data_IF_625122286386
#
_entry.id   IF_625122286386
#
_cell.length_a   1.000
_cell.length_b   1.000
_cell.length_c   1.000
_cell.angle_alpha   90.00
_cell.angle_beta   90.00
_cell.angle_gamma   90.00
#
_symmetry.space_group_name_H-M   'P 1'
#
loop_
_entity.id
_entity.type
_entity.pdbx_description
1 polymer ?
#
# COMPACT_ATOMS: atom_id res chain seq x y z
N UNK A 1 5.57 5.30 -0.93
CA UNK A 1 6.47 4.41 -1.70
C UNK A 1 7.12 3.16 -0.64
N UNK A 2 7.16 2.09 -1.67
CA UNK A 2 6.85 0.93 -0.36
C UNK A 2 8.41 0.26 -1.14
N UNK A 3 9.36 0.26 0.83
CA UNK A 3 10.73 -0.68 0.46
C UNK A 3 11.00 -1.93 0.21
N UNK A 4 10.26 -2.42 0.69
CA UNK A 4 9.78 -4.12 -0.02
C UNK A 4 8.30 -4.41 0.23
N UNK A 5 8.43 -6.28 -0.10
CA UNK A 5 6.99 -6.40 -0.10
C UNK A 5 7.04 -8.18 -0.16
N UNK A 6 6.48 -9.05 0.32
CA UNK A 6 6.46 -10.25 0.13
C UNK A 6 6.07 -10.99 -0.99
N UNK A 7 6.15 -11.95 -1.71
CA UNK A 7 5.56 -12.72 -2.96
C UNK A 7 5.16 -13.59 -2.40
N UNK A 8 3.88 -14.31 -2.03
CA UNK A 8 3.10 -15.21 -1.79
C UNK A 8 3.57 -16.44 -2.59
N UNK A 9 3.18 -15.74 -4.41
CA UNK A 9 3.14 -16.78 -5.30
C UNK A 9 4.95 -17.11 -5.60
N UNK A 10 5.88 -16.50 -5.21
CA UNK A 10 7.13 -17.45 -5.12
C UNK A 10 8.11 -17.49 -3.92
N UNK A 11 6.98 -18.59 -3.63
CA UNK A 11 7.42 -19.23 -2.03
C UNK A 11 7.68 -18.25 -0.71
N UNK A 12 6.88 -17.22 -0.81
CA UNK A 12 7.29 -15.58 0.00
C UNK A 12 8.57 -15.47 -0.12
N UNK A 13 9.26 -15.31 -0.86
CA UNK A 13 10.27 -14.65 -1.37
C UNK A 13 10.24 -13.02 -1.08
N UNK A 14 11.29 -12.43 -0.35
CA UNK A 14 11.12 -10.87 0.15
C UNK A 14 11.38 -10.34 -1.28
N UNK A 15 10.79 -9.12 -1.57
CA UNK A 15 11.82 -8.18 -2.75
C UNK A 15 11.87 -6.49 -2.20
N UNK A 16 13.01 -6.65 -2.32
CA UNK A 16 13.20 -4.90 -2.23
C UNK A 16 13.34 -4.38 -3.08
N UNK A 17 12.22 -2.58 -2.70
CA UNK A 17 12.59 -1.83 -4.36
C UNK A 17 13.66 -1.07 -3.91
N UNK A 18 14.28 -0.44 -2.70
CA UNK A 18 15.28 0.37 -2.61
C UNK A 18 16.71 -0.62 -1.75
N UNK A 19 17.65 -0.04 -1.89
CA UNK A 19 18.81 -0.55 -1.60
C UNK A 19 18.54 -1.44 -0.30
N UNK A 20 19.18 -2.69 -0.66
CA UNK A 20 18.80 -3.79 0.48
C UNK A 20 19.90 -3.29 1.62
N UNK A 21 19.56 -2.81 2.80
CA UNK A 21 20.59 -2.39 3.59
C UNK A 21 20.35 -3.36 4.60
N UNK A 22 19.28 -4.32 5.24
CA UNK A 22 19.56 -5.35 5.87
C UNK A 22 19.62 -6.47 5.29
N UNK A 23 19.96 -6.96 3.92
CA UNK A 23 20.17 -7.70 3.54
C UNK A 23 19.11 -9.25 3.71
N UNK A 24 18.18 -8.59 3.07
CA UNK A 24 16.74 -9.61 3.37
C UNK A 24 16.56 -9.84 1.84
N UNK A 25 16.62 -9.23 0.80
CA UNK A 25 16.20 -9.43 -0.16
C UNK A 25 16.61 -10.60 -1.27
N UNK A 26 15.53 -11.17 -1.49
CA UNK A 26 15.38 -12.38 -1.98
C UNK A 26 15.45 -13.40 -0.54
N UNK A 27 15.41 -13.80 0.35
CA UNK A 27 15.04 -14.85 1.27
C UNK A 27 13.86 -14.45 1.12
N UNK A 28 13.30 -15.62 2.07
CA UNK A 28 11.64 -16.30 2.52
C UNK A 28 11.42 -15.89 3.92
N UNK A 29 9.97 -15.15 3.65
CA UNK A 29 9.45 -15.28 4.90
C UNK A 29 8.79 -16.10 5.52
N UNK A 30 9.59 -16.56 6.96
CA UNK A 30 8.28 -17.63 7.54
C UNK A 30 6.94 -17.72 7.73
N UNK A 31 6.10 -18.27 7.28
CA UNK A 31 4.79 -17.59 7.28
C UNK A 31 4.70 -18.84 8.68
N UNK A 32 4.80 -19.15 9.11
CA UNK A 32 4.39 -20.42 10.19
C UNK A 32 3.01 -20.77 10.01
N UNK A 33 3.37 -21.76 9.46
CA UNK A 33 1.91 -21.98 8.54
C UNK A 33 0.53 -22.21 9.66
N UNK A 34 1.00 -22.88 11.36
CA UNK A 34 0.22 -23.24 12.24
C UNK A 34 0.10 -22.07 12.99
N UNK A 35 0.02 -20.78 12.45
CA UNK A 35 0.28 -19.78 13.35
C UNK A 35 -1.14 -18.92 13.21
N UNK A 36 -2.32 -19.05 13.85
CA UNK A 36 -3.56 -18.34 12.99
C UNK A 36 -3.70 -16.89 13.17
N UNK A 37 -2.42 -16.23 13.47
CA UNK A 37 -2.53 -14.82 12.52
C UNK A 37 -2.02 -14.53 11.97
N UNK A 38 -1.75 -15.49 11.05
CA UNK A 38 -0.60 -15.41 10.16
C UNK A 38 -1.61 -14.77 9.04
N UNK A 39 -0.75 -13.85 8.28
CA UNK A 39 -1.33 -13.14 6.93
C UNK A 39 -1.63 -13.66 5.86
N UNK A 40 -2.74 -13.73 5.44
CA UNK A 40 -3.44 -14.18 4.35
C UNK A 40 -2.78 -14.06 2.98
N UNK A 41 -2.58 -15.04 2.05
CA UNK A 41 -2.04 -15.06 1.18
C UNK A 41 -2.17 -14.06 -0.11
N UNK A 42 -3.69 -13.93 0.51
CA UNK A 42 -4.48 -12.73 -0.65
C UNK A 42 -4.11 -11.45 -0.26
N UNK A 43 -3.83 -11.22 0.90
CA UNK A 43 -3.32 -9.79 1.95
C UNK A 43 -2.14 -9.45 0.96
N UNK A 44 -1.16 -10.95 1.12
CA UNK A 44 0.25 -10.22 1.00
C UNK A 44 -0.11 -10.15 -0.74
N UNK A 45 -0.46 -10.88 -1.76
CA UNK A 45 -0.70 -10.76 -2.74
C UNK A 45 -1.01 -9.41 -3.72
N UNK A 46 -1.85 -8.90 -2.79
CA UNK A 46 -2.47 -7.33 -2.81
C UNK A 46 -1.22 -6.67 -2.68
N UNK A 47 -0.90 -6.20 -1.82
CA UNK A 47 0.41 -5.84 -0.95
C UNK A 47 1.49 -5.92 -1.76
N UNK A 48 2.27 -6.99 -2.38
CA UNK A 48 2.75 -7.38 -3.37
C UNK A 48 2.50 -6.78 -4.74
N UNK A 49 1.14 -6.39 -5.14
CA UNK A 49 1.01 -6.09 -6.15
C UNK A 49 0.60 -4.36 -6.42
N UNK A 50 0.46 -4.03 -5.18
CA UNK A 50 0.45 -2.49 -4.83
C UNK A 50 2.21 -1.90 -4.70
N UNK A 51 2.89 -2.80 -3.75
CA UNK A 51 4.69 -2.19 -4.00
C UNK A 51 4.95 -2.55 -5.22
N UNK A 52 4.82 -3.43 -6.38
CA UNK A 52 5.29 -3.36 -8.07
C UNK A 52 4.73 -2.13 -8.34
N UNK A 53 3.45 -1.90 -8.40
CA UNK A 53 3.08 -0.63 -9.11
C UNK A 53 3.40 0.19 -8.60
N UNK A 54 3.63 1.02 -7.06
CA UNK A 54 3.98 2.16 -6.90
C UNK A 54 5.32 1.94 -7.13
N UNK A 55 6.25 1.45 -7.15
CA UNK A 55 7.58 1.08 -6.98
C UNK A 55 7.84 1.13 -8.91
N UNK A 56 7.34 0.35 -9.89
CA UNK A 56 7.96 0.58 -11.23
C UNK A 56 6.96 1.58 -11.97
N UNK A 57 5.89 2.22 -11.67
CA UNK A 57 5.49 3.37 -11.97
C UNK A 57 6.43 4.40 -11.90
N UNK A 58 7.42 4.29 -11.89
CA UNK A 58 8.90 5.28 -12.08
C UNK A 58 8.52 6.77 -12.12
N UNK A 59 9.11 7.15 -11.16
CA UNK A 59 9.72 8.78 -11.61
C UNK A 59 7.78 10.07 -11.32
N UNK A 60 6.93 9.19 -11.88
CA UNK A 60 5.84 10.37 -12.15
C UNK A 60 4.27 10.58 -11.55
N UNK A 61 4.28 9.84 -10.55
CA UNK A 61 2.94 10.16 -9.66
C UNK A 61 3.17 10.88 -8.24
N UNK A 62 2.94 11.72 -8.02
CA UNK A 62 2.92 12.56 -6.93
C UNK A 62 3.07 11.77 -5.05
N UNK A 63 3.44 12.33 -4.75
CA UNK A 63 3.05 11.75 -3.12
C UNK A 63 1.93 11.82 -2.63
N UNK A 64 0.83 11.71 -2.06
CA UNK A 64 -0.19 12.33 -1.35
C UNK A 64 -0.01 12.79 0.00
N UNK A 65 -0.26 13.41 0.36
CA UNK A 65 -0.64 13.78 2.01
C UNK A 65 -1.53 13.24 2.25
N UNK A 66 -1.89 12.13 3.50
CA UNK A 66 -2.87 11.51 3.72
C UNK A 66 -3.29 12.31 5.28
N UNK A 67 -2.39 13.16 5.78
CA UNK A 67 -2.33 13.52 6.77
C UNK A 67 -3.59 15.11 7.14
N UNK A 68 -4.89 14.63 7.06
CA UNK A 68 -5.97 15.89 6.97
C UNK A 68 -6.43 16.55 8.69
N UNK A 69 -5.76 17.28 8.98
CA UNK A 69 -5.97 17.65 10.33
C UNK A 69 -7.62 17.60 10.56
N UNK A 70 -8.33 17.25 12.22
CA UNK A 70 -9.81 17.13 11.75
C UNK A 70 -10.00 18.93 11.65
N UNK A 71 -11.32 18.85 11.18
CA UNK A 71 -11.75 20.62 10.57
C UNK A 71 -11.03 21.11 9.63
N UNK A 72 -10.06 20.27 8.89
CA UNK A 72 -9.57 21.28 7.89
C UNK A 72 -10.62 20.50 6.55
N UNK A 73 -10.32 21.53 5.65
CA UNK A 73 -11.07 21.56 4.32
C UNK A 73 -10.24 20.50 3.47
N UNK A 74 -10.70 19.41 3.52
CA UNK A 74 -10.26 17.99 2.96
C UNK A 74 -10.07 18.35 1.63
N UNK A 75 -11.48 18.38 0.52
CA UNK A 75 -11.44 18.66 -0.65
C UNK A 75 -10.86 19.70 -1.03
N UNK A 76 -10.82 20.66 -0.75
CA UNK A 76 -10.20 21.68 -1.26
C UNK A 76 -8.18 21.95 -1.25
N UNK A 77 -8.18 21.12 0.12
CA UNK A 77 -6.64 20.34 -0.17
C UNK A 77 -6.26 19.78 -1.33
N UNK A 78 -7.25 18.71 -1.75
CA UNK A 78 -7.43 17.80 -2.51
C UNK A 78 -7.38 18.38 -4.38
N UNK A 79 -8.04 19.48 -3.84
CA UNK A 79 -8.01 20.41 -5.05
C UNK A 79 -6.97 21.01 -5.58
N UNK A 80 -6.33 21.39 -4.65
CA UNK A 80 -5.14 22.30 -4.72
C UNK A 80 -3.26 21.55 -5.07
N UNK A 81 -4.29 20.12 -4.88
CA UNK A 81 -2.66 19.38 -5.07
C UNK A 81 -2.60 18.87 -6.14
N UNK A 82 -1.18 18.05 -6.57
CA UNK A 82 -1.04 17.58 -7.85
C UNK A 82 -2.14 16.17 -8.24
N UNK A 83 -2.73 16.34 -9.46
CA UNK A 83 -3.29 15.05 -9.85
C UNK A 83 -4.47 15.07 -8.68
N UNK A 84 -5.26 16.37 -8.68
CA UNK A 84 -6.50 16.26 -7.52
C UNK A 84 -7.39 15.85 -8.19
N UNK A 85 -7.65 15.24 -9.57
CA UNK A 85 -9.09 14.62 -9.78
C UNK A 85 -8.51 12.96 -9.21
N UNK A 86 -7.82 12.39 -9.72
CA UNK A 86 -7.03 11.03 -9.17
C UNK A 86 -7.24 11.03 -7.55
N UNK A 87 -6.38 11.51 -6.94
CA UNK A 87 -6.65 12.27 -5.23
C UNK A 87 -7.65 12.27 -4.82
N UNK A 88 -8.69 13.08 -5.59
CA UNK A 88 -10.39 12.66 -5.58
C UNK A 88 -10.96 11.52 -5.22
N UNK A 89 -10.82 10.33 -6.28
CA UNK A 89 -11.56 9.65 -6.18
C UNK A 89 -10.99 8.26 -5.89
N UNK A 90 -9.53 8.36 -5.09
CA UNK A 90 -8.64 7.76 -4.30
C UNK A 90 -9.11 7.73 -2.45
N UNK A 91 -9.58 9.40 -2.41
CA UNK A 91 -10.18 9.86 -1.38
C UNK A 91 -11.86 9.26 -1.07
N UNK A 92 -12.54 9.74 -2.08
CA UNK A 92 -14.11 9.13 -2.01
C UNK A 92 -13.90 7.78 -1.99
N UNK A 93 -13.38 6.58 -2.70
CA UNK A 93 -13.18 4.97 -2.27
C UNK A 93 -12.94 4.83 -1.16
N UNK A 94 -12.08 5.42 -0.54
CA UNK A 94 -10.98 4.85 0.81
C UNK A 94 -11.92 5.34 1.38
N UNK A 95 -12.96 6.41 1.87
CA UNK A 95 -13.99 6.75 2.93
C UNK A 95 -15.15 5.66 2.75
N UNK A 96 -15.55 5.42 1.17
CA UNK A 96 -16.54 4.63 1.05
C UNK A 96 -16.72 3.20 1.48
N UNK A 97 -15.19 2.84 1.56
CA UNK A 97 -14.90 1.56 1.95
C UNK A 97 -15.19 1.31 3.60
N UNK A 98 -14.36 2.23 4.18
CA UNK A 98 -14.41 1.95 5.60
C UNK A 98 -16.02 2.56 6.34
N UNK A 99 -16.26 2.64 5.43
CA UNK A 99 -18.87 2.85 5.97
C UNK A 99 -18.89 1.39 5.50
N UNK A 100 -18.57 0.55 4.60
CA UNK A 100 -19.21 -1.02 4.70
C UNK A 100 -18.21 -1.66 6.16
N UNK A 101 -17.14 -1.70 6.02
CA UNK A 101 -16.68 -2.26 7.03
C UNK A 101 -17.14 -1.93 8.69
N UNK A 102 -18.33 -0.64 8.72
CA UNK A 102 -18.50 -0.17 9.74
C UNK A 102 -20.21 -0.81 9.86
N UNK A 103 -20.62 -1.26 8.79
CA UNK A 103 -22.16 -2.67 9.42
C UNK A 103 -22.12 -3.74 9.25
N UNK A 104 -21.09 -4.43 9.57
CA UNK A 104 -21.10 -5.86 10.00
C UNK A 104 -20.65 -5.89 11.78
#
# INVERSE_FOLDING_TARGET
>A
MYMFSINPDDNYKIVCFVRDHDGIAGKYFDQRPDDPERPADQLLRWHFRQAVLVNMKGAGEPIFEHDFPPGSDVMGSILKGPKAAKRMEFEMFSRLATQFDLTE
#
